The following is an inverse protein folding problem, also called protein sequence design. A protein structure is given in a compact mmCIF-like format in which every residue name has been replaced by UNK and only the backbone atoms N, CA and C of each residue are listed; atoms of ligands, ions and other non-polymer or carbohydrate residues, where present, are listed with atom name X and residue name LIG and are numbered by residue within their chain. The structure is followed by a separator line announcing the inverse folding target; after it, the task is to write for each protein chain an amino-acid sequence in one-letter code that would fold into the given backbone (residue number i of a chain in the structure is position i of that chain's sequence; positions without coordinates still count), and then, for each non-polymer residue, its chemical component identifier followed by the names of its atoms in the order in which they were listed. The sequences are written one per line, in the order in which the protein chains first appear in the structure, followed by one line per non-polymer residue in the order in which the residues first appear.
data_IF_698734901437
#
_entry.id   IF_698734901437
#
_cell.length_a   1.000
_cell.length_b   1.000
_cell.length_c   1.000
_cell.angle_alpha   90.00
_cell.angle_beta   90.00
_cell.angle_gamma   90.00
#
_symmetry.space_group_name_H-M   'P 1'
#
loop_
_entity.id
_entity.type
_entity.pdbx_description
1 polymer ?
#
# COMPACT_ATOMS: atom_id res chain seq x y z
N UNK A 1 -17.51 6.58 -11.69
CA UNK A 1 -18.08 7.02 -10.60
C UNK A 1 -17.13 8.21 -10.00
N UNK A 2 -18.09 9.19 -9.43
CA UNK A 2 -17.39 10.25 -8.43
C UNK A 2 -16.41 10.04 -7.99
N UNK A 3 -15.56 10.61 -8.06
CA UNK A 3 -13.88 10.52 -7.55
C UNK A 3 -14.28 12.13 -6.67
N UNK A 4 -14.68 11.14 -5.67
CA UNK A 4 -15.34 12.34 -4.36
C UNK A 4 -13.22 12.60 -3.59
N UNK A 5 -13.16 13.92 -3.26
CA UNK A 5 -12.14 13.59 -2.68
C UNK A 5 -11.86 13.24 -0.73
N UNK A 6 -11.01 12.27 -0.50
CA UNK A 6 -10.84 11.81 0.83
C UNK A 6 -9.57 11.95 1.43
N UNK A 7 -9.44 12.86 2.44
CA UNK A 7 -8.35 12.94 3.10
C UNK A 7 -8.04 11.99 4.08
N UNK A 8 -7.03 11.26 3.63
CA UNK A 8 -7.28 10.35 4.71
C UNK A 8 -5.47 10.24 5.53
N UNK A 9 -5.01 10.62 6.67
CA UNK A 9 -3.86 10.40 7.39
C UNK A 9 -2.85 11.89 6.49
N UNK A 10 -3.70 12.97 6.08
CA UNK A 10 -3.34 13.86 5.55
C UNK A 10 -2.64 13.59 3.88
N UNK A 11 -3.16 12.58 3.57
CA UNK A 11 -2.81 12.33 2.13
C UNK A 11 -4.39 12.46 1.18
N UNK A 12 -4.78 13.38 0.57
CA UNK A 12 -5.34 13.37 -0.68
C UNK A 12 -5.48 11.90 -1.62
N UNK A 13 -6.54 11.19 -0.69
CA UNK A 13 -6.85 10.02 -1.37
C UNK A 13 -7.26 10.50 -3.51
N UNK A 14 -7.26 11.35 -4.14
CA UNK A 14 -7.74 11.45 -5.42
C UNK A 14 -6.58 11.72 -5.90
N UNK A 15 -5.51 12.13 -5.84
CA UNK A 15 -4.80 12.27 -6.48
C UNK A 15 -3.40 10.95 -5.91
N UNK A 16 -3.20 10.17 -5.36
CA UNK A 16 -2.45 9.16 -5.32
C UNK A 16 -1.86 8.42 -6.55
N UNK A 17 -0.26 8.53 -6.36
CA UNK A 17 0.47 7.91 -7.22
C UNK A 17 -0.22 6.44 -8.42
N UNK A 18 -0.32 6.16 -9.33
CA UNK A 18 -0.40 5.03 -9.84
C UNK A 18 0.85 4.65 -10.55
N UNK A 19 1.60 3.76 -10.27
CA UNK A 19 3.06 2.87 -10.86
C UNK A 19 2.38 2.27 -12.12
N UNK A 20 3.13 1.81 -13.32
CA UNK A 20 3.52 1.60 -14.32
C UNK A 20 4.33 0.04 -13.64
N UNK A 21 4.24 -1.17 -14.02
CA UNK A 21 4.76 -2.02 -13.89
C UNK A 21 6.58 -2.11 -13.77
N UNK A 22 6.77 -1.39 -15.12
CA UNK A 22 7.87 -1.06 -15.40
C UNK A 22 8.71 -0.35 -14.23
N UNK A 23 8.26 0.82 -13.65
CA UNK A 23 8.70 1.48 -12.84
C UNK A 23 8.68 1.00 -11.97
N UNK A 24 7.49 -0.13 -11.24
CA UNK A 24 7.53 -0.75 -10.21
C UNK A 24 8.68 -1.57 -9.69
N UNK A 25 8.80 -2.57 -11.12
CA UNK A 25 10.39 -3.19 -11.30
C UNK A 25 11.38 -2.34 -10.48
N UNK A 26 11.48 -1.30 -11.19
CA UNK A 26 12.83 -0.28 -11.25
C UNK A 26 12.68 0.06 -10.02
N UNK A 27 12.06 0.32 -9.58
CA UNK A 27 11.83 0.88 -8.35
C UNK A 27 12.25 -0.38 -6.79
N UNK A 28 12.02 -1.27 -7.38
CA UNK A 28 12.36 -2.41 -6.64
C UNK A 28 13.22 -2.86 -6.55
N UNK A 29 14.32 -2.45 -7.23
CA UNK A 29 15.98 -2.89 -7.44
C UNK A 29 16.19 -1.75 -6.73
N UNK A 30 16.16 -0.62 -6.87
CA UNK A 30 16.73 0.62 -6.08
C UNK A 30 16.64 0.38 -4.11
N UNK A 31 15.41 -0.24 -4.17
CA UNK A 31 15.04 -0.66 -2.77
C UNK A 31 16.10 -1.74 -2.40
N UNK A 32 16.01 -2.86 -3.34
CA UNK A 32 16.92 -3.76 -2.72
C UNK A 32 18.62 -3.46 -2.54
N UNK A 33 18.50 -2.10 -3.37
CA UNK A 33 20.03 -1.95 -2.95
C UNK A 33 20.36 -0.29 -1.59
N UNK A 34 18.98 -0.34 -0.76
CA UNK A 34 18.88 0.51 0.34
C UNK A 34 18.64 2.38 -0.17
N UNK A 35 17.97 2.17 -1.07
CA UNK A 35 17.79 3.44 -1.52
C UNK A 35 16.21 4.16 -0.68
N UNK A 36 16.75 4.96 0.06
CA UNK A 36 15.53 5.23 0.90
C UNK A 36 14.15 5.90 -0.15
N UNK A 37 14.63 6.30 -0.86
CA UNK A 37 13.98 7.43 -1.46
C UNK A 37 12.91 6.84 -2.71
N UNK A 38 13.32 5.46 -3.27
CA UNK A 38 13.09 4.66 -3.70
C UNK A 38 11.47 3.83 -3.07
N UNK A 39 12.07 3.39 -2.03
CA UNK A 39 11.35 3.17 -0.84
C UNK A 39 9.93 3.93 -0.60
N UNK A 40 10.11 5.06 -0.59
CA UNK A 40 9.14 5.85 0.45
C UNK A 40 8.24 6.15 -0.96
N UNK A 41 8.46 6.36 -2.44
CA UNK A 41 7.89 6.26 -3.89
C UNK A 41 7.57 4.94 -4.34
N UNK A 42 7.73 3.84 -3.88
CA UNK A 42 6.93 2.28 -3.80
C UNK A 42 5.73 2.23 -2.81
N UNK A 43 6.22 3.11 -1.85
CA UNK A 43 4.98 2.74 -0.70
C UNK A 43 3.87 3.84 -0.77
N UNK A 44 4.42 5.01 -1.32
CA UNK A 44 3.12 6.01 -2.12
C UNK A 44 2.36 5.40 -3.35
N UNK A 45 3.07 5.19 -4.11
CA UNK A 45 2.47 4.21 -5.18
C UNK A 45 1.42 3.35 -4.97
N UNK A 46 1.48 2.45 -3.74
CA UNK A 46 0.68 1.03 -3.68
C UNK A 46 -0.12 1.98 -2.35
N UNK A 47 -0.45 3.12 -1.97
CA UNK A 47 -1.32 3.39 -1.33
C UNK A 47 -3.23 2.90 -1.34
N UNK A 48 -3.02 3.33 -2.90
CA UNK A 48 -4.22 2.87 -3.55
C UNK A 48 -4.63 1.69 -3.13
N UNK A 49 -3.85 0.44 -3.14
CA UNK A 49 -4.10 -1.04 -2.74
C UNK A 49 -4.97 -1.02 -1.38
N UNK A 50 -3.90 -0.46 -0.53
CA UNK A 50 -4.22 -0.12 1.18
C UNK A 50 -5.85 -0.07 1.23
N UNK A 51 -6.21 1.46 0.71
CA UNK A 51 -7.16 2.08 0.67
C UNK A 51 -8.70 1.17 0.11
N UNK A 52 -8.18 0.59 -1.22
CA UNK A 52 -9.32 -0.41 -1.17
C UNK A 52 -9.11 -1.47 -0.36
N UNK A 53 -8.30 -2.17 0.27
CA UNK A 53 -8.34 -2.88 0.92
C UNK A 53 -9.69 -2.28 2.58
N UNK A 54 -9.38 -1.58 2.51
CA UNK A 54 -9.20 -0.77 3.39
C UNK A 54 -11.34 -0.62 3.69
N UNK A 55 -11.99 -0.67 2.11
CA UNK A 55 -13.06 -0.17 1.82
C UNK A 55 -13.95 -1.41 1.67
N UNK A 56 -13.30 -2.06 1.68
CA UNK A 56 -13.33 -3.20 1.09
C UNK A 56 -13.84 -4.60 2.75
N UNK A 57 -13.01 -4.28 4.02
CA UNK A 57 -13.07 -5.15 5.01
C UNK A 57 -13.48 -4.03 6.45
N UNK A 58 -13.16 -2.66 5.76
CA UNK A 58 -13.74 -2.32 7.17
C UNK A 58 -15.31 -1.89 7.31
N UNK A 59 -15.44 -2.18 9.34
CA UNK A 59 -17.21 -2.04 9.21
C UNK A 59 -17.49 -0.71 9.34
N UNK A 60 -18.46 0.08 8.89
CA UNK A 60 -19.12 1.35 8.64
C UNK A 60 -18.60 1.97 10.39
N UNK A 61 -18.63 1.64 11.09
CA UNK A 61 -18.30 2.05 12.65
C UNK A 61 -16.93 2.43 12.68
N UNK A 62 -16.00 2.22 11.61
CA UNK A 62 -14.17 1.99 12.25
C UNK A 62 -14.12 3.65 11.73
N UNK A 63 -13.05 3.87 12.14
CA UNK A 63 -11.85 4.98 12.03
C UNK A 63 -10.99 4.65 11.01
N UNK A 64 -11.74 4.97 9.58
CA UNK A 64 -10.81 4.77 8.58
C UNK A 64 -9.49 5.59 8.79
N UNK A 65 -9.12 6.66 9.04
CA UNK A 65 -8.12 6.95 9.13
C UNK A 65 -6.67 5.49 10.15
N UNK A 66 -7.84 5.38 10.86
CA UNK A 66 -6.61 4.09 12.02
C UNK A 66 -6.24 3.43 11.41
N UNK A 67 -7.36 2.74 10.42
CA UNK A 67 -7.21 2.00 9.42
C UNK A 67 -5.94 1.76 8.10
N UNK A 68 -6.10 3.14 8.01
CA UNK A 68 -5.18 3.03 6.94
C UNK A 68 -3.86 3.47 7.50
N UNK A 69 -3.52 3.65 8.54
CA UNK A 69 -2.61 3.65 9.31
C UNK A 69 -2.04 2.40 9.50
N UNK A 70 -2.72 1.43 9.96
CA UNK A 70 -2.71 0.08 10.25
C UNK A 70 -2.28 -0.62 8.81
N UNK A 71 -3.31 -0.07 8.01
CA UNK A 71 -2.78 -1.13 6.53
C UNK A 71 -1.39 -0.84 6.17
N UNK A 72 -0.85 0.91 6.18
CA UNK A 72 0.33 1.05 5.16
C UNK A 72 1.19 -0.11 6.48
N UNK A 73 0.85 -0.27 7.90
CA UNK A 73 2.21 -0.86 8.56
C UNK A 73 2.39 -2.08 7.58
N UNK A 74 1.24 -3.14 7.27
CA UNK A 74 1.07 -4.29 6.42
C UNK A 74 1.82 -4.16 5.28
N UNK A 75 1.65 -2.90 4.84
CA UNK A 75 1.88 -2.76 3.10
C UNK A 75 3.76 -2.16 3.50
N UNK A 76 4.34 -1.83 4.33
CA UNK A 76 5.62 -0.99 4.75
C UNK A 76 6.37 -2.81 5.01
N UNK A 77 5.77 -3.71 5.84
CA UNK A 77 6.25 -5.18 6.36
C UNK A 77 6.36 -5.67 4.80
N UNK A 78 5.19 -5.91 4.06
CA UNK A 78 5.45 -6.84 2.71
C UNK A 78 6.58 -6.02 1.64
N UNK A 79 6.56 -4.83 1.50
CA UNK A 79 7.53 -4.24 0.80
C UNK A 79 8.94 -4.96 1.03
N UNK A 80 9.45 -4.95 2.73
CA UNK A 80 10.44 -5.45 3.38
C UNK A 80 10.90 -6.43 3.21
N UNK A 81 9.49 -7.67 3.13
CA UNK A 81 10.01 -9.11 3.08
C UNK A 81 10.04 -10.04 1.63
N UNK A 82 8.90 -8.72 0.21
CA UNK A 82 8.63 -9.40 -0.69
C UNK A 82 10.21 -9.91 -1.72
N UNK A 83 10.20 -10.97 -2.15
CA UNK A 83 11.54 -10.84 -2.67
C UNK A 83 10.62 -11.23 -4.37
N UNK A 84 11.25 -10.43 -4.79
CA UNK A 84 10.77 -10.13 -6.37
C UNK A 84 11.12 -11.65 -7.67
N UNK A 85 12.15 -12.46 -7.16
CA UNK A 85 11.94 -13.57 -7.57
C UNK A 85 11.26 -14.88 -7.52
N UNK A 86 9.55 -14.18 -6.20
CA UNK A 86 8.67 -15.03 -5.88
C UNK A 86 8.17 -15.04 -7.32
N UNK A 87 7.62 -16.62 -8.01
CA UNK A 87 6.56 -16.07 -9.08
C UNK A 87 5.18 -15.89 -8.95
N UNK A 88 5.37 -14.60 -8.04
CA UNK A 88 3.62 -14.06 -7.80
C UNK A 88 4.02 -12.72 -7.78
N UNK A 89 2.86 -11.35 -8.08
CA UNK A 89 2.84 -9.94 -8.22
C UNK A 89 2.99 -9.72 -6.68
N UNK A 90 3.71 -8.18 -6.40
CA UNK A 90 3.72 -7.58 -5.26
C UNK A 90 2.43 -7.94 -4.28
N UNK A 91 1.49 -7.12 -5.37
CA UNK A 91 0.08 -7.07 -4.55
C UNK A 91 -0.95 -8.63 -4.14
N UNK A 92 -0.41 -9.10 -5.07
CA UNK A 92 -0.89 -11.17 -4.34
C UNK A 92 -0.07 -11.18 -3.08
N UNK A 93 1.06 -10.67 -2.93
CA UNK A 93 1.83 -11.33 -1.57
C UNK A 93 1.35 -9.93 -0.69
N UNK A 94 1.29 -8.88 -1.21
CA UNK A 94 0.50 -7.74 -0.21
C UNK A 94 -0.28 -8.19 0.91
N UNK A 95 -1.84 -8.20 -0.17
CA UNK A 95 -2.91 -8.17 0.15
C UNK A 95 -3.25 -8.99 1.37
N UNK A 96 -2.68 -10.49 1.80
CA UNK A 96 -3.06 -11.11 2.96
C UNK A 96 -1.93 -10.35 4.24
N UNK A 97 -0.93 -9.81 3.85
CA UNK A 97 -0.57 -8.86 5.27
C UNK A 97 -0.95 -7.51 5.16
N UNK A 98 -1.66 -6.93 4.65
CA UNK A 98 -2.42 -5.66 5.20
C UNK A 98 -3.80 -6.10 5.78
N UNK A 99 -4.35 -6.97 5.03
CA UNK A 99 -5.43 -7.57 5.92
C UNK A 99 -4.86 -8.10 7.29
N UNK A 100 -4.31 -8.81 7.29
CA UNK A 100 -3.73 -9.76 8.83
C UNK A 100 -3.48 -8.80 9.50
N UNK A 101 -3.12 -7.03 9.37
CA UNK A 101 -2.53 -6.33 9.81
C UNK A 101 -3.79 -5.28 10.14
N UNK A 102 -4.77 -5.53 9.62
CA UNK A 102 -6.07 -4.75 9.82
C UNK A 102 -6.88 -5.22 10.64
N UNK A 103 -6.93 -7.09 10.51
CA UNK A 103 -7.93 -8.01 11.47
C UNK A 103 -7.29 -7.55 13.09
N UNK A 104 -5.72 -7.78 13.15
CA UNK A 104 -5.26 -7.81 14.39
C UNK A 104 -5.40 -6.42 15.05
N UNK A 105 -6.20 -5.58 14.31
CA UNK A 105 -6.30 -4.06 15.29
C UNK A 105 -7.96 -3.97 16.11
#
# INVERSE_FOLDING_TARGET
MAAYKVEICGVNTSTLPILKEEEKASLFEKIRQGDLTARETYIKGNLRLVLSIIRRFAASNENVDDLFQIGCIGLIKSIDNFDPDMNVKFSTYAVPMIIGEIRRY
#
